data_IF_274221798489
#
_entry.id   IF_274221798489
#
_cell.length_a   1.000
_cell.length_b   1.000
_cell.length_c   1.000
_cell.angle_alpha   90.00
_cell.angle_beta   90.00
_cell.angle_gamma   90.00
#
_symmetry.space_group_name_H-M   'P 1'
#
loop_
_entity.id
_entity.type
_entity.pdbx_description
1 polymer ?
#
# COMPACT_ATOMS: atom_id res chain seq x y z
N UNK A 1 28.26 18.34 -13.91
CA UNK A 1 27.92 16.70 -14.88
C UNK A 1 27.28 16.48 -14.08
N UNK A 2 27.67 16.82 -12.17
CA UNK A 2 26.37 15.90 -11.22
C UNK A 2 25.26 15.63 -11.10
N UNK A 3 24.26 17.00 -11.38
CA UNK A 3 23.24 17.52 -11.29
C UNK A 3 22.25 16.57 -12.11
N UNK A 4 22.95 16.31 -13.17
CA UNK A 4 22.22 15.91 -14.27
C UNK A 4 21.93 14.06 -14.37
N UNK A 5 22.88 13.70 -13.54
CA UNK A 5 23.44 12.26 -13.34
C UNK A 5 22.24 11.69 -11.78
N UNK A 6 21.94 12.78 -11.38
CA UNK A 6 21.32 12.77 -9.84
C UNK A 6 19.48 12.82 -9.69
N UNK A 7 19.67 14.00 -10.83
CA UNK A 7 18.18 13.80 -11.26
C UNK A 7 18.13 13.01 -12.32
N UNK A 8 18.49 12.03 -13.70
CA UNK A 8 18.06 10.98 -13.79
C UNK A 8 18.01 9.58 -12.86
N UNK A 9 18.74 9.78 -11.96
CA UNK A 9 18.65 8.59 -11.57
C UNK A 9 17.33 8.97 -10.80
N UNK A 10 17.18 10.01 -9.85
CA UNK A 10 16.15 10.73 -9.16
C UNK A 10 14.76 10.02 -9.71
N UNK A 11 14.05 10.19 -10.94
CA UNK A 11 13.39 10.21 -11.94
C UNK A 11 13.13 8.77 -12.02
N UNK A 12 14.21 8.08 -12.13
CA UNK A 12 13.91 6.29 -12.50
C UNK A 12 13.93 5.85 -11.21
N UNK A 13 14.09 6.56 -10.15
CA UNK A 13 13.44 5.84 -9.12
C UNK A 13 12.06 6.36 -8.51
N UNK A 14 11.92 7.30 -9.00
CA UNK A 14 10.37 7.90 -9.00
C UNK A 14 9.65 7.47 -9.64
N UNK A 15 9.84 7.16 -10.91
CA UNK A 15 8.61 6.13 -12.06
C UNK A 15 8.72 4.72 -11.68
N UNK A 16 9.61 3.97 -11.36
CA UNK A 16 9.61 2.72 -10.80
C UNK A 16 9.08 2.83 -9.59
N UNK A 17 8.55 3.48 -8.48
CA UNK A 17 7.94 3.39 -7.17
C UNK A 17 6.92 3.81 -7.62
N UNK A 18 6.05 4.69 -8.68
CA UNK A 18 4.64 5.29 -8.91
C UNK A 18 4.76 3.95 -9.84
N UNK A 19 5.18 3.49 -10.45
CA UNK A 19 4.67 2.13 -11.49
C UNK A 19 4.51 0.74 -10.61
N UNK A 20 4.95 0.97 -8.99
CA UNK A 20 4.96 0.09 -8.21
C UNK A 20 3.90 0.14 -7.32
N UNK A 21 3.52 1.67 -7.15
CA UNK A 21 2.02 2.01 -6.42
C UNK A 21 1.08 1.90 -7.32
N UNK A 22 1.05 1.87 -8.86
CA UNK A 22 0.28 1.14 -9.73
C UNK A 22 0.00 0.10 -9.48
N UNK A 23 0.81 -1.06 -9.14
CA UNK A 23 1.12 -2.27 -9.74
C UNK A 23 0.57 -2.82 -8.49
N UNK A 24 0.63 -2.37 -7.38
CA UNK A 24 0.01 -2.34 -5.87
C UNK A 24 -1.59 -2.22 -6.05
N UNK A 25 -1.97 -1.34 -6.18
CA UNK A 25 -3.33 -0.59 -5.95
C UNK A 25 -4.26 -1.82 -7.28
N UNK A 26 -3.58 -2.27 -8.50
CA UNK A 26 -4.13 -3.39 -9.24
C UNK A 26 -4.53 -4.39 -8.74
N UNK A 27 -3.18 -4.62 -7.79
CA UNK A 27 -2.92 -6.30 -6.89
C UNK A 27 -4.20 -6.31 -5.79
N UNK A 28 -4.15 -5.29 -4.86
CA UNK A 28 -4.87 -4.96 -4.13
C UNK A 28 -6.32 -5.16 -5.01
N UNK A 29 -6.78 -4.18 -5.48
CA UNK A 29 -8.01 -4.08 -6.05
C UNK A 29 -8.76 -5.58 -6.69
N UNK A 30 -7.79 -6.03 -7.32
CA UNK A 30 -8.65 -7.54 -7.32
C UNK A 30 -7.84 -8.67 -6.43
N UNK A 31 -7.76 -8.53 -5.47
CA UNK A 31 -7.51 -9.36 -4.46
C UNK A 31 -8.65 -8.74 -3.36
N UNK A 32 -8.77 -7.89 -3.45
CA UNK A 32 -10.42 -7.13 -2.44
C UNK A 32 -11.59 -7.16 -3.31
N UNK A 33 -12.50 -8.22 -2.46
CA UNK A 33 -13.85 -8.80 -3.22
C UNK A 33 -14.70 -7.37 -3.58
N UNK A 34 -14.34 -6.30 -3.62
CA UNK A 34 -15.43 -5.47 -3.78
C UNK A 34 -14.22 -4.46 -4.34
N UNK A 35 -15.37 -3.53 -5.26
CA UNK A 35 -14.90 -2.53 -6.37
C UNK A 35 -14.25 -1.29 -5.27
N UNK A 36 -13.38 -1.25 -4.53
CA UNK A 36 -12.77 0.00 -3.54
C UNK A 36 -13.16 1.02 -4.66
N UNK A 37 -12.99 1.37 -6.20
CA UNK A 37 -13.06 2.91 -6.69
C UNK A 37 -14.82 2.74 -6.84
N UNK A 38 -16.03 2.03 -7.14
CA UNK A 38 -17.07 2.31 -7.44
C UNK A 38 -17.93 2.56 -6.13
N UNK A 39 -17.04 1.95 -4.63
CA UNK A 39 -17.77 2.43 -3.58
C UNK A 39 -17.28 4.15 -3.32
N UNK A 40 -15.67 4.19 -3.22
CA UNK A 40 -15.07 5.78 -3.64
C UNK A 40 -16.03 6.62 -4.07
N UNK A 41 -16.64 6.47 -5.38
CA UNK A 41 -17.91 7.23 -6.65
C UNK A 41 -19.06 7.32 -5.62
N UNK A 42 -19.40 5.97 -5.04
CA UNK A 42 -20.76 6.23 -4.49
C UNK A 42 -20.25 6.98 -2.88
N UNK A 43 -19.57 8.00 -2.73
CA UNK A 43 -19.75 8.51 -1.25
C UNK A 43 -19.37 7.87 -0.04
N UNK A 44 -18.90 6.81 -0.38
CA UNK A 44 -18.76 5.52 0.69
C UNK A 44 -17.15 5.87 1.49
N UNK A 45 -17.36 7.04 2.53
CA UNK A 45 -16.05 7.67 3.12
C UNK A 45 -15.27 5.85 3.96
N UNK A 46 -15.63 5.14 4.33
CA UNK A 46 -15.76 3.87 5.12
C UNK A 46 -14.30 3.48 3.85
N UNK A 47 -14.70 2.76 2.47
CA UNK A 47 -13.69 2.86 1.55
C UNK A 47 -12.87 3.54 0.95
N UNK A 48 -13.27 4.66 1.17
CA UNK A 48 -11.97 5.70 0.86
C UNK A 48 -10.49 6.06 1.84
N UNK A 49 -11.14 5.58 3.37
CA UNK A 49 -10.05 6.03 4.50
C UNK A 49 -9.56 4.49 4.52
N UNK A 50 -10.15 3.41 3.89
CA UNK A 50 -9.32 1.87 4.11
C UNK A 50 -8.50 1.73 3.05
N UNK A 51 -8.90 2.65 1.48
CA UNK A 51 -7.80 2.54 0.61
C UNK A 51 -6.71 3.60 0.74
N UNK A 52 -7.61 4.46 1.35
CA UNK A 52 -5.86 5.83 1.30
C UNK A 52 -4.76 5.35 2.99
N UNK A 53 -5.22 4.52 3.86
CA UNK A 53 -5.16 3.98 4.71
C UNK A 53 -3.71 2.93 4.50
N UNK A 54 -4.30 1.97 3.21
CA UNK A 54 -3.65 0.94 2.72
C UNK A 54 -2.40 1.61 1.68
N UNK A 55 -2.72 2.74 0.60
CA UNK A 55 -2.08 3.18 -0.06
C UNK A 55 -1.16 3.87 0.77
N UNK A 56 -1.42 4.35 2.23
CA UNK A 56 0.19 5.17 2.57
C UNK A 56 1.22 3.81 3.14
N UNK A 57 0.33 2.92 3.59
CA UNK A 57 1.01 1.82 4.04
C UNK A 57 1.91 1.00 3.28
N UNK A 58 1.41 0.93 2.17
CA UNK A 58 2.56 0.54 1.12
C UNK A 58 3.49 1.40 0.54
N UNK A 59 2.97 2.90 0.74
CA UNK A 59 4.44 3.70 0.23
C UNK A 59 5.51 3.96 1.26
N UNK A 60 5.15 3.63 2.49
CA UNK A 60 5.57 4.02 3.84
C UNK A 60 7.14 2.96 3.34
N UNK A 61 6.93 1.36 3.48
CA UNK A 61 7.93 0.70 3.19
C UNK A 61 8.98 0.86 2.09
N UNK A 62 7.65 0.90 0.91
CA UNK A 62 8.33 1.11 -0.45
C UNK A 62 9.59 2.38 -0.60
N UNK A 63 8.96 3.13 0.05
CA UNK A 63 10.30 4.47 0.25
C UNK A 63 11.48 4.45 1.22
N UNK A 64 10.91 2.82 2.41
CA UNK A 64 12.54 2.65 2.87
C UNK A 64 13.56 1.65 1.94
N UNK A 65 12.35 0.72 0.78
CA UNK A 65 13.65 0.38 -0.01
C UNK A 65 14.06 1.10 -0.72
N UNK A 66 13.56 2.21 -1.47
CA UNK A 66 14.21 3.10 -2.15
C UNK A 66 15.78 3.98 -1.53
N UNK A 67 15.38 4.09 -0.16
CA UNK A 67 16.22 4.19 0.92
C UNK A 67 17.51 3.30 0.43
N UNK A 68 17.46 2.22 1.06
CA UNK A 68 18.42 0.88 1.09
C UNK A 68 18.29 0.00 -0.05
N UNK A 69 17.74 0.12 -1.14
CA UNK A 69 17.93 -0.22 -2.00
C UNK A 69 19.08 -0.34 -2.71
N UNK A 70 20.43 -1.27 -3.08
CA UNK A 70 21.54 -1.20 -3.78
C UNK A 70 21.24 -1.08 -5.41
N UNK A 71 20.29 -1.43 -5.88
CA UNK A 71 20.14 -1.84 -6.78
C UNK A 71 18.88 -2.02 -7.80
N UNK A 72 18.11 -1.57 -8.44
CA UNK A 72 17.29 -1.24 -9.19
C UNK A 72 16.50 -2.83 -8.75
N UNK A 73 17.12 -4.15 -9.40
CA UNK A 73 16.11 -5.83 -8.61
C UNK A 73 16.10 -5.92 -7.13
N UNK A 74 16.90 -5.05 -6.67
CA UNK A 74 17.19 -5.43 -5.02
C UNK A 74 15.45 -4.53 -4.27
N UNK A 75 15.24 -3.33 -5.10
CA UNK A 75 14.19 -2.50 -4.98
C UNK A 75 12.68 -2.99 -5.09
N UNK A 76 12.90 -3.63 -6.54
CA UNK A 76 11.84 -4.68 -6.77
C UNK A 76 11.57 -5.44 -5.78
N UNK A 77 12.46 -6.34 -5.41
CA UNK A 77 12.19 -7.65 -4.74
C UNK A 77 11.72 -6.93 -2.99
N UNK A 78 12.07 -5.62 -2.47
CA UNK A 78 11.83 -5.42 -1.59
C UNK A 78 10.12 -4.58 -1.72
N UNK A 79 9.73 -3.83 -2.40
CA UNK A 79 8.66 -3.65 -2.61
C UNK A 79 7.56 -4.93 -3.03
N UNK A 80 7.85 -5.99 -3.72
CA UNK A 80 6.91 -7.64 -3.72
C UNK A 80 6.76 -7.77 -2.06
N UNK A 81 8.21 -7.76 -1.12
CA UNK A 81 8.01 -7.98 -0.12
C UNK A 81 6.62 -7.18 0.94
N UNK A 82 7.35 -6.35 0.45
CA UNK A 82 6.11 -4.84 1.21
C UNK A 82 4.41 -4.90 0.73
N UNK A 83 4.38 -5.76 -0.43
CA UNK A 83 3.14 -6.05 -1.12
C UNK A 83 2.35 -7.26 -0.19
N UNK A 84 3.17 -8.12 -0.22
CA UNK A 84 3.07 -9.40 0.73
C UNK A 84 2.47 -9.15 2.24
N UNK A 85 3.55 -8.55 2.98
CA UNK A 85 3.01 -8.08 4.02
C UNK A 85 1.64 -7.19 3.91
N UNK A 86 1.66 -6.35 3.24
CA UNK A 86 0.16 -5.45 3.33
C UNK A 86 -0.76 -6.27 2.99
N UNK A 87 -0.56 -7.28 2.29
CA UNK A 87 -2.17 -8.22 2.33
C UNK A 87 -2.40 -9.25 3.35
N UNK A 88 -1.26 -9.60 3.59
CA UNK A 88 -1.00 -10.50 4.90
C UNK A 88 -1.80 -9.78 5.91
N UNK A 89 -1.35 -7.96 6.14
CA UNK A 89 -2.45 -7.57 7.48
C UNK A 89 -3.77 -7.13 6.88
N UNK A 90 -3.99 -7.41 5.53
CA UNK A 90 -4.78 -7.35 5.23
C UNK A 90 -6.17 -8.50 5.65
N UNK A 91 -5.42 -9.78 5.20
CA UNK A 91 -5.76 -10.57 5.75
C UNK A 91 -6.06 -10.99 7.25
N UNK A 92 -5.21 -10.85 7.90
CA UNK A 92 -5.48 -10.60 9.63
C UNK A 92 -6.62 -9.83 10.06
N UNK A 93 -6.52 -8.36 9.34
CA UNK A 93 -7.66 -8.03 9.72
C UNK A 93 -8.96 -8.50 8.87
N UNK A 94 -9.01 -8.68 7.85
CA UNK A 94 -10.49 -9.84 7.65
C UNK A 94 -10.11 -11.00 8.37
N UNK A 95 -9.40 -11.77 8.67
CA UNK A 95 -9.69 -12.81 9.60
C UNK A 95 -10.42 -12.01 11.05
N UNK A 96 -9.82 -11.26 11.97
CA UNK A 96 -10.28 -10.76 13.21
C UNK A 96 -12.27 -9.67 12.37
N UNK A 97 -12.20 -9.55 11.69
CA UNK A 97 -13.53 -8.86 10.99
C UNK A 97 -14.14 -9.60 10.27
N UNK A 98 -14.46 -10.65 10.13
CA UNK A 98 -15.00 -11.31 8.90
C UNK A 98 -16.52 -10.49 8.74
N UNK A 99 -16.49 -10.16 7.19
CA UNK A 99 -17.47 -9.68 6.32
C UNK A 99 -16.87 -7.97 6.63
N UNK A 100 -15.72 -7.68 7.24
CA UNK A 100 -15.16 -6.25 6.89
C UNK A 100 -15.62 -5.93 5.33
N UNK A 101 -15.27 -6.49 4.03
CA UNK A 101 -16.10 -5.86 2.91
C UNK A 101 -17.36 -5.67 2.77
N UNK A 102 -18.38 -6.01 3.91
CA UNK A 102 -19.59 -6.01 3.63
C UNK A 102 -19.82 -5.05 4.90
N UNK A 103 -19.14 -4.68 5.79
CA UNK A 103 -19.44 -3.37 6.54
C UNK A 103 -19.19 -2.27 5.95
N UNK A 104 -17.57 -2.31 4.98
CA UNK A 104 -17.45 -0.88 3.93
C UNK A 104 -18.20 -0.69 3.78
N UNK A 105 -19.15 -1.58 2.47
CA UNK A 105 -20.25 -1.63 1.33
C UNK A 105 -21.01 -1.03 2.81
N UNK A 106 -21.53 -1.37 3.80
CA UNK A 106 -22.55 -0.51 4.37
C UNK A 106 -22.52 1.37 5.10
N UNK A 107 -21.23 1.39 4.73
CA UNK A 107 -21.10 2.52 4.78
C UNK A 107 -20.19 2.94 6.43
N UNK A 108 -20.04 1.63 6.86
CA UNK A 108 -19.39 1.53 7.85
C UNK A 108 -18.10 2.16 8.35
N UNK A 109 -17.80 3.35 8.44
CA UNK A 109 -16.75 4.56 8.30
C UNK A 109 -15.57 3.74 9.53
N UNK A 110 -16.06 3.09 10.85
CA UNK A 110 -15.22 2.61 11.62
C UNK A 110 -14.08 1.14 11.30
N UNK A 111 -15.46 0.32 10.37
CA UNK A 111 -14.36 -0.48 9.64
C UNK A 111 -13.68 -0.29 8.92
N UNK A 112 -13.86 0.49 8.01
CA UNK A 112 -12.83 1.43 6.81
C UNK A 112 -11.31 1.85 7.81
N UNK A 113 -12.14 2.95 8.54
CA UNK A 113 -10.86 3.37 9.07
C UNK A 113 -10.01 2.10 10.31
N UNK A 114 -10.38 1.59 10.54
CA UNK A 114 -9.87 0.52 11.26
C UNK A 114 -8.81 -0.33 10.24
N UNK A 115 -9.07 -0.47 9.16
CA UNK A 115 -8.39 -1.31 7.98
C UNK A 115 -7.51 -0.61 7.49
N UNK A 116 -7.58 0.67 7.50
CA UNK A 116 -6.81 1.71 6.38
C UNK A 116 -5.43 2.13 7.57
N UNK A 117 -5.86 2.18 9.18
CA UNK A 117 -5.16 2.27 10.36
C UNK A 117 -4.21 1.03 10.53
N UNK A 118 -4.89 -0.03 10.33
CA UNK A 118 -4.08 -1.36 10.45
C UNK A 118 -3.31 -1.49 9.70
N UNK A 119 -3.44 -1.59 8.51
CA UNK A 119 -2.79 -1.27 6.63
C UNK A 119 -1.30 -0.26 7.40
N UNK A 120 -1.38 0.84 7.64
CA UNK A 120 -0.76 1.96 7.76
C UNK A 120 0.21 1.37 8.89
N UNK A 121 -0.31 0.77 10.14
CA UNK A 121 0.66 0.54 10.86
C UNK A 121 1.37 -0.39 10.56
N UNK A 122 1.48 -1.94 9.85
CA UNK A 122 1.87 -3.02 9.46
C UNK A 122 2.77 -2.03 8.16
N UNK A 123 2.52 -1.44 7.46
CA UNK A 123 3.60 -0.56 6.63
C UNK A 123 4.62 0.19 6.90
N UNK A 124 4.10 0.95 8.41
CA UNK A 124 5.82 1.80 9.19
C UNK A 124 6.15 0.22 10.00
N UNK A 125 5.51 -0.97 10.26
CA UNK A 125 6.72 -1.67 10.57
C UNK A 125 7.49 -2.61 9.60
N UNK A 126 6.78 -2.77 8.86
CA UNK A 126 7.99 -3.20 7.76
C UNK A 126 9.08 -2.51 7.29
N UNK A 127 8.66 -0.98 7.05
CA UNK A 127 9.50 -0.09 6.70
C UNK A 127 11.01 -0.47 7.22
N UNK A 128 9.89 -0.22 9.07
CA UNK A 128 11.41 -0.18 10.13
C UNK A 128 12.64 -1.73 10.08
N UNK A 129 11.58 -2.67 9.17
CA UNK A 129 12.29 -4.02 9.09
C UNK A 129 13.25 -3.60 8.02
N UNK A 130 13.26 -3.17 6.65
CA UNK A 130 13.77 -2.90 5.70
C UNK A 130 15.55 -1.90 5.92
N UNK A 131 15.32 -1.77 7.38
CA UNK A 131 16.68 -0.91 7.53
C UNK A 131 17.96 -2.07 7.71
N UNK A 132 17.56 -3.54 7.97
CA UNK A 132 18.53 -4.24 8.17
C UNK A 132 19.04 -4.91 7.42
#
# INVERSE_FOLDING_TARGET
>A
MHILDSFLAFSAYFFIGVAMVIIFLFIYSKITPHNEWQLIKNNNTAAALAFSGTLLGYVIPLSSAAINAVSIPDYFAWGGIALVIQLLVFAGVRLYMPALSEKIINHNTAAGMFMGTAALAGGIFNAACMTW
#
